data_IF_503474942886
#
_entry.id   IF_503474942886
#
_cell.length_a   1.000
_cell.length_b   1.000
_cell.length_c   1.000
_cell.angle_alpha   90.00
_cell.angle_beta   90.00
_cell.angle_gamma   90.00
#
_symmetry.space_group_name_H-M   'P 1'
#
loop_
_entity.id
_entity.type
_entity.pdbx_description
1 polymer ?
#
# COMPACT_ATOMS: atom_id res chain seq x y z
N UNK A 1 21.62 22.69 5.21
CA UNK A 1 20.57 22.70 5.42
C UNK A 1 19.37 22.37 3.90
N UNK A 2 18.11 22.13 3.96
CA UNK A 2 17.49 21.75 2.73
C UNK A 2 16.34 22.76 2.40
N UNK A 3 16.20 23.39 1.25
CA UNK A 3 14.90 24.40 0.87
C UNK A 3 14.36 23.60 0.23
N UNK A 4 12.61 23.13 0.78
CA UNK A 4 11.84 22.47 -0.17
C UNK A 4 11.45 23.05 -1.35
N UNK A 5 11.44 24.68 -1.19
CA UNK A 5 10.76 25.63 -2.22
C UNK A 5 11.68 25.52 -3.57
N UNK A 6 12.76 25.13 -3.69
CA UNK A 6 13.91 24.88 -4.62
C UNK A 6 14.25 22.95 -4.56
N UNK A 7 13.83 22.51 -3.56
CA UNK A 7 14.29 20.96 -4.17
C UNK A 7 15.63 20.61 -4.01
N UNK A 8 16.27 21.25 -3.29
CA UNK A 8 17.69 21.65 -3.23
C UNK A 8 18.79 21.21 -1.41
N UNK A 9 20.03 20.92 -1.54
CA UNK A 9 20.60 20.98 0.04
C UNK A 9 21.50 22.28 -0.36
N UNK A 10 21.44 22.96 0.78
CA UNK A 10 22.13 24.58 0.93
C UNK A 10 22.92 24.38 1.92
N UNK A 11 24.20 25.03 2.30
CA UNK A 11 24.81 25.49 3.07
C UNK A 11 24.19 26.43 3.95
N UNK A 12 24.52 26.96 5.48
CA UNK A 12 23.83 27.96 6.29
C UNK A 12 23.95 29.96 5.20
N UNK A 13 25.17 29.90 4.96
CA UNK A 13 25.42 30.86 4.12
C UNK A 13 24.39 31.16 2.97
N UNK A 14 23.95 30.27 2.25
CA UNK A 14 22.86 29.93 1.25
C UNK A 14 21.81 30.43 2.06
N UNK A 15 21.46 29.91 2.72
CA UNK A 15 20.00 29.75 2.97
C UNK A 15 19.92 30.89 3.62
N UNK A 16 20.83 31.73 4.13
CA UNK A 16 20.49 33.26 4.62
C UNK A 16 20.57 34.18 3.60
N UNK A 17 21.77 34.11 2.55
CA UNK A 17 21.81 35.03 1.56
C UNK A 17 21.16 34.85 0.10
N UNK A 18 20.34 33.46 -0.32
CA UNK A 18 20.08 33.56 -1.59
C UNK A 18 18.41 32.84 -1.25
N UNK A 19 18.25 32.05 0.06
CA UNK A 19 17.31 31.73 0.33
C UNK A 19 16.35 32.31 1.31
N UNK A 20 16.60 33.20 2.05
CA UNK A 20 15.78 34.34 2.89
C UNK A 20 14.57 34.54 2.69
N UNK A 21 13.72 34.45 1.67
CA UNK A 21 12.46 34.37 1.27
C UNK A 21 11.60 33.17 1.05
N UNK A 22 12.80 31.78 0.77
CA UNK A 22 12.12 30.13 0.74
C UNK A 22 11.28 30.51 2.28
N UNK A 23 10.03 30.08 2.05
CA UNK A 23 9.43 29.94 3.36
C UNK A 23 9.99 28.33 3.80
N UNK A 24 10.47 27.36 2.79
CA UNK A 24 10.88 26.23 3.45
C UNK A 24 11.99 25.61 3.77
N UNK A 25 12.86 25.96 4.54
CA UNK A 25 14.16 26.19 4.46
C UNK A 25 14.26 24.93 5.91
N UNK A 26 14.65 24.13 6.37
CA UNK A 26 14.83 23.28 7.12
C UNK A 26 16.06 22.53 7.60
N UNK A 27 15.89 21.96 8.45
CA UNK A 27 17.41 21.36 8.85
C UNK A 27 17.52 19.62 8.10
N UNK A 28 18.51 19.36 7.77
CA UNK A 28 18.41 17.92 6.79
C UNK A 28 17.97 16.91 7.41
N UNK A 29 18.47 17.29 8.63
CA UNK A 29 17.87 15.89 9.64
C UNK A 29 16.61 15.80 10.07
N UNK A 30 16.07 17.23 10.15
CA UNK A 30 14.41 16.71 10.63
C UNK A 30 13.55 16.44 9.22
N UNK A 31 13.96 17.02 8.01
CA UNK A 31 13.64 16.00 7.13
C UNK A 31 13.66 14.67 6.74
N UNK A 32 15.02 14.06 7.35
CA UNK A 32 15.24 12.57 6.80
C UNK A 32 13.99 11.72 7.96
N UNK A 33 14.20 12.14 9.47
CA UNK A 33 13.56 12.35 10.35
C UNK A 33 11.78 12.07 10.00
N UNK A 34 11.37 12.99 9.57
CA UNK A 34 9.90 12.98 9.03
C UNK A 34 9.83 11.86 8.30
N UNK A 35 10.31 12.46 7.05
CA UNK A 35 10.15 10.86 5.67
C UNK A 35 10.54 9.64 5.98
N UNK A 36 11.50 9.73 7.00
CA UNK A 36 11.87 8.04 7.18
C UNK A 36 10.51 7.54 8.05
N UNK A 37 10.12 8.23 8.96
CA UNK A 37 8.77 8.11 9.74
C UNK A 37 7.66 7.92 8.84
N UNK A 38 7.49 8.63 7.90
CA UNK A 38 5.66 9.14 6.64
C UNK A 38 6.41 7.71 5.87
N UNK A 39 7.54 7.29 5.77
CA UNK A 39 7.69 6.12 4.67
C UNK A 39 7.40 4.76 5.70
N UNK A 40 7.71 4.66 7.04
CA UNK A 40 7.37 3.51 8.40
C UNK A 40 6.08 3.66 8.22
N UNK A 41 4.89 4.48 7.85
CA UNK A 41 4.00 4.07 8.34
C UNK A 41 3.12 4.01 6.71
N UNK A 42 3.87 4.37 5.91
CA UNK A 42 3.10 3.64 4.50
C UNK A 42 3.61 2.34 3.93
N UNK A 43 4.69 2.00 5.14
CA UNK A 43 5.06 0.42 4.63
C UNK A 43 4.12 -0.40 5.75
N UNK A 44 3.45 0.32 6.79
CA UNK A 44 2.45 -0.71 7.76
C UNK A 44 1.31 -0.47 6.89
N UNK A 45 0.87 0.31 6.39
CA UNK A 45 -0.19 0.31 5.80
C UNK A 45 -0.51 -0.86 4.40
N UNK A 46 1.05 -0.25 3.60
CA UNK A 46 0.95 -1.48 2.74
C UNK A 46 1.13 -2.70 3.31
N UNK A 47 1.46 -3.49 4.21
CA UNK A 47 1.28 -4.58 4.64
C UNK A 47 0.10 -5.10 5.22
N UNK A 48 -0.67 -4.29 5.86
CA UNK A 48 -2.60 -4.46 6.53
C UNK A 48 -3.33 -4.51 5.43
N UNK A 49 -2.99 -3.72 3.73
CA UNK A 49 -3.42 -3.87 2.52
C UNK A 49 -3.42 -5.40 1.95
N UNK A 50 -1.60 -5.64 2.08
CA UNK A 50 -1.57 -7.07 1.55
C UNK A 50 -1.74 -8.21 2.56
N UNK A 51 -2.49 -7.96 4.05
CA UNK A 51 -2.78 -8.98 4.68
C UNK A 51 -4.45 -9.22 4.13
N UNK A 52 -5.31 -7.95 4.16
CA UNK A 52 -6.32 -7.84 4.19
C UNK A 52 -6.69 -8.76 2.33
N UNK A 53 -6.00 -8.59 1.50
CA UNK A 53 -5.87 -9.14 0.25
C UNK A 53 -5.80 -10.65 0.08
N UNK A 54 -4.69 -11.08 0.95
CA UNK A 54 -4.58 -12.11 1.33
C UNK A 54 -5.92 -13.26 2.01
N UNK A 55 -6.72 -12.41 2.70
CA UNK A 55 -7.83 -12.80 3.51
C UNK A 55 -9.10 -12.92 2.80
N UNK A 56 -9.15 -12.05 1.80
CA UNK A 56 -10.03 -11.92 0.51
C UNK A 56 -10.18 -13.13 -0.37
N UNK A 57 -8.66 -13.05 -1.00
CA UNK A 57 -8.11 -13.98 -1.87
C UNK A 57 -8.54 -16.05 -1.23
N UNK A 58 -8.27 -15.83 0.09
CA UNK A 58 -8.77 -17.26 0.63
C UNK A 58 -9.88 -17.58 0.66
N UNK A 59 -11.21 -16.39 0.82
CA UNK A 59 -12.41 -16.78 1.23
C UNK A 59 -13.13 -16.57 -0.10
N UNK A 60 -12.26 -16.17 -1.18
CA UNK A 60 -12.81 -16.48 -2.58
C UNK A 60 -13.04 -17.83 -3.42
N UNK A 61 -11.46 -18.63 -2.92
CA UNK A 61 -11.23 -19.54 -2.94
C UNK A 61 -11.57 -20.76 -2.17
N UNK A 62 -12.11 -20.33 -1.23
CA UNK A 62 -13.26 -21.32 -0.62
C UNK A 62 -14.58 -21.31 -0.86
N UNK A 63 -14.90 -20.38 -1.24
CA UNK A 63 -16.17 -19.95 -2.13
C UNK A 63 -16.48 -20.30 -3.00
N UNK A 64 -15.70 -20.15 -3.98
CA UNK A 64 -15.50 -21.16 -5.51
C UNK A 64 -15.67 -22.76 -5.31
N UNK A 65 -14.67 -23.16 -4.32
CA UNK A 65 -14.46 -24.43 -3.90
C UNK A 65 -15.60 -25.31 -3.35
N UNK A 66 -16.58 -24.19 -2.84
CA UNK A 66 -18.23 -24.47 -2.32
C UNK A 66 -19.02 -24.50 -3.86
N UNK A 67 -19.16 -23.41 -4.50
CA UNK A 67 -19.75 -23.20 -5.66
C UNK A 67 -19.43 -24.70 -6.54
N UNK A 68 -18.21 -25.47 -7.23
CA UNK A 68 -18.27 -26.28 -7.64
C UNK A 68 -18.59 -27.88 -7.05
N UNK A 69 -18.52 -27.75 -5.72
CA UNK A 69 -19.19 -28.99 -5.27
C UNK A 69 -20.32 -28.94 -5.48
N UNK A 70 -21.51 -27.39 -5.58
CA UNK A 70 -22.50 -27.71 -5.65
C UNK A 70 -23.17 -28.29 -6.93
N UNK A 71 -21.79 -27.43 -8.03
CA UNK A 71 -22.22 -28.10 -9.26
C UNK A 71 -22.40 -29.38 -9.60
N UNK A 72 -21.19 -29.90 -9.45
CA UNK A 72 -20.84 -31.23 -9.26
C UNK A 72 -21.72 -32.21 -9.00
N UNK A 73 -22.69 -31.91 -7.52
CA UNK A 73 -23.72 -32.53 -7.35
C UNK A 73 -24.90 -32.61 -7.99
N UNK A 74 -25.31 -31.30 -8.17
CA UNK A 74 -26.09 -30.99 -9.71
C UNK A 74 -25.99 -31.82 -10.84
N UNK A 75 -24.73 -31.89 -11.39
CA UNK A 75 -24.41 -32.53 -12.38
C UNK A 75 -24.67 -34.02 -12.07
N UNK A 76 -24.52 -34.82 -11.52
CA UNK A 76 -24.72 -36.05 -10.67
C UNK A 76 -25.82 -36.52 -10.39
N UNK A 77 -27.42 -35.15 -10.02
CA UNK A 77 -28.58 -35.98 -9.95
C UNK A 77 -28.95 -36.19 -11.50
N UNK A 78 -28.33 -35.01 -12.27
CA UNK A 78 -29.09 -34.54 -13.50
C UNK A 78 -28.87 -35.81 -14.59
N UNK A 79 -27.64 -36.43 -14.60
CA UNK A 79 -26.97 -37.48 -15.28
C UNK A 79 -27.93 -39.11 -14.38
N UNK A 80 -28.34 -38.97 -12.76
CA UNK A 80 -29.43 -40.34 -12.76
C UNK A 80 -30.56 -39.75 -13.19
N UNK A 81 -31.49 -39.08 -13.13
CA UNK A 81 -32.45 -38.59 -13.39
C UNK A 81 -32.85 -39.34 -15.16
N UNK A 82 -31.65 -38.98 -15.80
CA UNK A 82 -31.59 -39.60 -17.57
C UNK A 82 -31.98 -40.69 -17.74
N UNK A 83 -30.79 -41.69 -16.90
CA UNK A 83 -30.86 -42.95 -17.02
C UNK A 83 -31.81 -43.58 -16.43
N UNK A 84 -32.96 -43.23 -15.76
CA UNK A 84 -33.96 -43.77 -15.76
C UNK A 84 -35.07 -43.36 -16.73
#
# INVERSE_FOLDING_TARGET
MYCEDHSQLCCTNCAFLNHRQCKQVKLVSDIVKTNSTNLNKLLVTIQTILGEMKILRDKQKASMASVQSLYDRQLKIIQKTRRK
#
